data_IF_406017799577
#
_entry.id   IF_406017799577
#
_cell.length_a   1.000
_cell.length_b   1.000
_cell.length_c   1.000
_cell.angle_alpha   90.00
_cell.angle_beta   90.00
_cell.angle_gamma   90.00
#
_symmetry.space_group_name_H-M   'P 1'
#
loop_
_entity.id
_entity.type
_entity.pdbx_description
1 polymer ?
#
# COMPACT_ATOMS: atom_id res chain seq x y z
N UNK A 1 -12.24 -4.92 -20.66
CA UNK A 1 -13.20 -5.05 -19.81
C UNK A 1 -14.53 -4.41 -20.96
N UNK A 2 -14.22 -3.06 -21.08
CA UNK A 2 -15.07 -2.51 -21.76
C UNK A 2 -15.80 -3.16 -23.38
N UNK A 3 -15.38 -3.94 -23.68
CA UNK A 3 -15.53 -4.88 -25.17
C UNK A 3 -16.85 -6.05 -24.54
N UNK A 4 -16.50 -6.50 -23.13
CA UNK A 4 -17.17 -7.56 -22.73
C UNK A 4 -18.42 -6.33 -22.36
N UNK A 5 -18.62 -5.61 -21.09
CA UNK A 5 -19.34 -4.59 -21.06
C UNK A 5 -20.19 -4.24 -22.30
N UNK A 6 -19.62 -3.67 -22.77
CA UNK A 6 -20.54 -3.43 -24.37
C UNK A 6 -21.43 -4.75 -24.73
N UNK A 7 -21.21 -5.60 -24.50
CA UNK A 7 -21.38 -7.35 -25.07
C UNK A 7 -22.67 -7.27 -24.06
N UNK A 8 -22.93 -6.80 -22.91
CA UNK A 8 -23.73 -7.24 -22.08
C UNK A 8 -25.09 -6.24 -22.23
N UNK A 9 -24.26 -5.10 -22.14
CA UNK A 9 -25.52 -3.74 -21.92
C UNK A 9 -24.80 -2.73 -23.06
N UNK A 10 -25.24 -2.60 -24.12
CA UNK A 10 -24.36 -2.17 -25.58
C UNK A 10 -25.20 -0.44 -25.17
N UNK A 11 -26.42 -0.13 -24.53
CA UNK A 11 -26.50 0.62 -24.17
C UNK A 11 -25.79 1.77 -22.95
N UNK A 12 -25.92 1.14 -22.01
CA UNK A 12 -25.03 1.35 -20.55
C UNK A 12 -23.69 1.89 -20.95
N UNK A 13 -22.59 1.18 -22.36
CA UNK A 13 -21.12 1.88 -22.22
C UNK A 13 -21.27 2.40 -23.44
N UNK A 14 -21.40 4.07 -23.21
CA UNK A 14 -21.21 4.52 -24.19
C UNK A 14 -19.93 4.97 -25.11
N UNK A 15 -19.77 5.74 -25.91
CA UNK A 15 -18.37 6.02 -26.43
C UNK A 15 -17.46 6.81 -25.48
N UNK A 16 -18.51 7.59 -24.89
CA UNK A 16 -17.60 8.73 -23.54
C UNK A 16 -17.33 8.01 -22.62
N UNK A 17 -17.70 6.76 -21.93
CA UNK A 17 -17.14 5.84 -20.82
C UNK A 17 -15.89 5.27 -21.59
N UNK A 18 -16.01 5.09 -22.84
CA UNK A 18 -14.69 4.53 -23.70
C UNK A 18 -13.53 5.36 -23.71
N UNK A 19 -14.06 6.63 -23.97
CA UNK A 19 -12.91 7.70 -24.36
C UNK A 19 -12.51 8.15 -22.54
N UNK A 20 -13.58 8.40 -21.88
CA UNK A 20 -12.72 8.71 -20.51
C UNK A 20 -12.12 7.70 -19.66
N UNK A 21 -11.97 6.35 -19.48
CA UNK A 21 -11.79 4.91 -19.31
C UNK A 21 -10.30 4.99 -20.06
N UNK A 22 -9.47 5.47 -21.36
CA UNK A 22 -8.57 5.48 -21.92
C UNK A 22 -7.70 6.78 -21.27
N UNK A 23 -8.20 8.04 -20.69
CA UNK A 23 -7.66 8.96 -20.93
C UNK A 23 -7.27 9.13 -19.16
N UNK A 24 -7.84 7.91 -18.32
CA UNK A 24 -7.84 7.91 -17.11
C UNK A 24 -6.39 7.13 -17.05
N UNK A 25 -6.25 5.76 -18.08
CA UNK A 25 -4.86 5.11 -18.13
C UNK A 25 -4.07 6.01 -18.70
N UNK A 26 -4.42 6.72 -19.83
CA UNK A 26 -3.11 7.68 -20.37
C UNK A 26 -2.31 8.98 -19.01
N UNK A 27 -3.48 9.12 -18.29
CA UNK A 27 -3.19 10.20 -17.04
C UNK A 27 -2.07 9.06 -15.63
N UNK A 28 -2.20 7.96 -16.21
CA UNK A 28 -1.33 7.21 -15.52
C UNK A 28 -0.14 6.47 -15.85
N UNK A 29 0.22 6.65 -17.08
CA UNK A 29 1.35 6.60 -17.90
C UNK A 29 2.57 6.40 -17.32
N UNK A 30 2.71 7.94 -16.61
CA UNK A 30 4.08 8.36 -15.67
C UNK A 30 4.59 7.30 -14.55
N UNK A 31 2.71 6.58 -13.52
CA UNK A 31 3.22 6.04 -12.45
C UNK A 31 3.36 4.57 -12.82
N UNK A 32 2.86 4.26 -13.83
CA UNK A 32 3.42 2.99 -14.99
C UNK A 32 4.37 2.59 -15.10
N UNK A 33 5.46 3.63 -14.98
CA UNK A 33 6.96 3.72 -15.53
C UNK A 33 7.52 3.22 -13.93
N UNK A 34 6.88 3.89 -13.07
CA UNK A 34 8.22 3.30 -11.51
C UNK A 34 8.26 1.97 -11.77
N UNK A 35 9.53 1.43 -11.17
CA UNK A 35 9.80 0.36 -10.78
C UNK A 35 9.35 -0.22 -10.11
N UNK A 36 8.61 -1.48 -10.89
CA UNK A 36 7.57 -2.40 -9.54
C UNK A 36 8.62 -3.49 -8.74
N UNK A 37 7.82 -2.58 -7.57
CA UNK A 37 8.64 -3.55 -6.55
C UNK A 37 7.56 -4.25 -5.15
N UNK A 38 7.25 -5.33 -5.91
CA UNK A 38 6.51 -6.61 -4.97
C UNK A 38 6.33 -6.20 -3.51
N UNK A 39 5.35 -6.05 -2.81
CA UNK A 39 4.90 -6.30 -1.74
C UNK A 39 3.46 -7.06 -1.51
N UNK A 40 3.34 -7.86 -0.30
CA UNK A 40 2.28 -8.21 0.16
C UNK A 40 1.03 -6.89 0.37
N UNK A 41 0.45 -7.11 -0.43
CA UNK A 41 -1.31 -6.22 -0.66
C UNK A 41 -2.59 -7.18 -0.33
N UNK A 42 -2.68 -6.26 0.53
CA UNK A 42 -4.44 -6.69 0.92
C UNK A 42 -5.10 -5.26 -0.10
N UNK A 43 -6.01 -5.83 -0.56
CA UNK A 43 -6.66 -4.87 -1.58
C UNK A 43 -7.82 -4.42 -0.74
N UNK A 44 -8.17 -4.70 0.17
CA UNK A 44 -9.47 -4.19 0.60
C UNK A 44 -8.89 -3.74 2.32
N UNK A 45 -7.95 -3.47 2.23
CA UNK A 45 -7.34 -2.77 3.62
C UNK A 45 -8.07 -1.35 4.11
N UNK A 46 -9.24 -1.96 4.70
CA UNK A 46 -9.72 -1.05 5.47
C UNK A 46 -10.32 -0.50 6.88
N UNK A 47 -10.52 0.51 7.46
CA UNK A 47 -11.22 0.82 8.98
C UNK A 47 -12.02 -0.48 9.41
N UNK A 48 -13.22 -1.13 8.16
CA UNK A 48 -14.04 -2.43 9.15
C UNK A 48 -13.44 -3.70 8.76
N UNK A 49 -12.11 -3.80 8.47
CA UNK A 49 -10.83 -5.08 8.45
C UNK A 49 -9.88 -4.62 9.14
N UNK A 50 -9.78 -3.83 9.74
CA UNK A 50 -8.96 -3.79 11.05
C UNK A 50 -9.42 -3.94 12.67
N UNK A 51 -8.70 -4.90 13.16
CA UNK A 51 -8.96 -5.16 14.73
C UNK A 51 -8.25 -4.16 15.62
N UNK A 52 -8.57 -3.48 16.88
CA UNK A 52 -8.49 -2.82 17.79
C UNK A 52 -8.49 -3.25 18.78
N UNK A 53 -7.40 -3.14 19.79
CA UNK A 53 -7.24 -3.76 21.12
C UNK A 53 -6.64 -2.09 21.77
N UNK A 54 -6.89 -2.12 23.06
CA UNK A 54 -7.22 -1.15 24.42
C UNK A 54 -5.94 -1.61 24.76
N UNK A 55 -4.83 -0.75 24.46
CA UNK A 55 -3.44 -0.94 24.89
C UNK A 55 -3.44 -0.82 26.72
N UNK A 56 -2.75 -1.14 27.34
CA UNK A 56 -2.36 -0.72 29.26
C UNK A 56 -2.34 1.26 29.02
N UNK A 57 -2.64 1.78 29.67
CA UNK A 57 -3.01 3.34 29.86
C UNK A 57 -4.41 3.86 29.29
N UNK A 58 -5.22 2.96 28.64
CA UNK A 58 -6.42 3.76 27.65
C UNK A 58 -6.50 4.03 26.08
N UNK A 59 -5.03 3.48 25.28
CA UNK A 59 -4.69 4.29 24.16
C UNK A 59 -4.96 2.59 23.11
N UNK A 60 -5.34 3.13 22.18
CA UNK A 60 -6.25 2.38 21.11
C UNK A 60 -5.26 1.76 19.82
N UNK A 61 -4.70 0.80 19.82
CA UNK A 61 -3.92 0.58 18.90
C UNK A 61 -4.58 -0.72 17.81
N UNK A 62 -4.01 -0.68 16.44
CA UNK A 62 -4.47 -1.34 15.56
C UNK A 62 -3.68 -3.09 15.89
N UNK A 63 -4.53 -3.87 16.14
CA UNK A 63 -4.11 -5.17 16.69
C UNK A 63 -4.26 -6.67 15.31
N UNK A 64 -4.73 -6.04 14.21
CA UNK A 64 -4.44 -7.02 12.97
C UNK A 64 -5.07 -6.68 12.11
N UNK A 65 -5.39 -7.42 10.77
CA UNK A 65 -6.07 -7.22 10.00
C UNK A 65 -6.68 -8.78 9.72
N UNK A 66 -8.02 -8.49 9.06
CA UNK A 66 -8.43 -9.70 8.73
C UNK A 66 -9.46 -9.60 7.69
N UNK A 67 -9.96 -10.72 6.91
CA UNK A 67 -10.61 -10.43 5.80
C UNK A 67 -9.34 -10.42 4.49
N UNK A 68 -8.73 -11.82 4.45
CA UNK A 68 -7.67 -11.52 3.37
C UNK A 68 -8.06 -11.99 2.18
N UNK A 69 -9.11 -12.48 1.77
CA UNK A 69 -9.59 -12.93 0.50
C UNK A 69 -8.92 -11.80 -1.03
N UNK A 70 -8.61 -10.93 -0.60
CA UNK A 70 -7.84 -10.11 -1.02
C UNK A 70 -6.47 -10.22 -1.59
N UNK A 71 -5.94 -11.00 -1.11
CA UNK A 71 -4.45 -10.66 -0.88
C UNK A 71 -3.38 -11.44 -2.17
N UNK A 72 -2.71 -10.72 -2.48
CA UNK A 72 -2.06 -10.42 -3.68
C UNK A 72 -0.61 -9.97 -3.34
N UNK A 73 0.38 -10.47 -4.47
CA UNK A 73 1.69 -9.72 -4.80
C UNK A 73 1.66 -8.46 -5.72
N UNK A 74 1.89 -7.25 -5.37
CA UNK A 74 1.43 -6.05 -6.22
C UNK A 74 2.46 -4.68 -5.70
N UNK A 75 1.95 -3.62 -6.07
CA UNK A 75 2.19 -2.04 -5.90
C UNK A 75 1.53 -2.48 -4.46
N UNK A 76 2.58 -1.84 -3.43
CA UNK A 76 1.80 -1.34 -1.79
C UNK A 76 1.28 -0.16 -2.08
N UNK A 77 1.01 0.56 -3.28
CA UNK A 77 0.20 1.93 -3.01
C UNK A 77 -1.06 1.11 -3.32
N UNK A 78 -1.73 -0.20 -4.14
CA UNK A 78 -2.60 -0.43 -4.35
C UNK A 78 -3.76 -0.93 -3.11
N UNK A 79 -3.16 -1.17 -1.88
CA UNK A 79 -3.85 -1.23 -0.63
C UNK A 79 -4.23 0.41 -0.18
N UNK A 80 -4.25 1.46 -0.94
CA UNK A 80 -4.14 2.67 -0.01
C UNK A 80 -5.13 3.07 -1.30
N UNK A 81 -5.52 3.18 -2.35
CA UNK A 81 -6.80 3.59 -3.45
C UNK A 81 -8.20 3.48 -2.63
N UNK A 82 -8.83 2.53 -2.01
CA UNK A 82 -10.19 2.32 -1.28
C UNK A 82 -10.16 3.06 -0.44
N UNK A 83 -9.62 3.54 0.90
CA UNK A 83 -9.50 3.77 1.75
C UNK A 83 -9.54 5.30 2.04
N UNK A 84 -8.42 5.34 0.88
CA UNK A 84 -8.22 6.92 0.55
C UNK A 84 -9.76 7.67 -0.53
N UNK A 85 -10.13 6.78 -0.78
CA UNK A 85 -11.40 7.22 -1.52
C UNK A 85 -12.53 7.45 -0.43
N UNK A 86 -12.97 6.44 0.34
CA UNK A 86 -14.00 6.42 1.12
C UNK A 86 -13.40 7.64 2.29
N UNK A 87 -12.32 8.25 2.40
CA UNK A 87 -11.78 9.32 2.74
C UNK A 87 -11.95 10.34 2.17
N UNK A 88 -12.01 10.51 0.95
CA UNK A 88 -12.07 11.79 0.03
C UNK A 88 -13.50 12.41 -0.06
N UNK A 89 -14.35 11.58 0.34
CA UNK A 89 -15.98 11.52 0.21
C UNK A 89 -16.57 11.74 1.53
N UNK A 90 -15.92 10.89 2.54
CA UNK A 90 -15.98 11.92 4.18
C UNK A 90 -15.38 13.21 4.66
N UNK A 91 -14.61 13.34 4.45
CA UNK A 91 -13.68 14.43 4.73
C UNK A 91 -12.00 14.46 4.36
N UNK A 92 -12.12 15.00 3.04
CA UNK A 92 -10.87 15.21 2.31
C UNK A 92 -9.56 15.22 3.17
N UNK A 93 -9.33 16.05 4.83
CA UNK A 93 -8.19 16.34 5.88
C UNK A 93 -8.03 14.75 5.91
N UNK A 94 -8.91 13.74 6.44
CA UNK A 94 -8.64 12.72 6.48
C UNK A 94 -7.78 11.68 5.59
N UNK A 95 -8.23 11.74 4.30
CA UNK A 95 -7.72 11.54 3.02
C UNK A 95 -5.73 12.23 2.82
N UNK A 96 -6.01 13.55 3.30
CA UNK A 96 -4.85 14.10 3.36
C UNK A 96 -3.65 13.25 4.01
N UNK A 97 -4.20 13.10 5.52
CA UNK A 97 -3.46 12.82 6.74
C UNK A 97 -3.19 11.09 6.68
N UNK A 98 -4.12 10.53 6.23
CA UNK A 98 -3.87 8.63 5.52
C UNK A 98 -2.49 8.95 4.92
N UNK A 99 -2.57 9.85 3.76
CA UNK A 99 -1.59 9.56 2.60
C UNK A 99 -0.28 9.79 3.30
N UNK A 100 -0.11 11.31 4.07
CA UNK A 100 0.88 11.20 4.58
C UNK A 100 1.46 10.96 5.79
N UNK A 101 0.66 9.69 5.85
CA UNK A 101 0.64 8.92 7.34
C UNK A 101 1.50 7.65 6.91
N UNK A 102 1.01 7.24 5.78
CA UNK A 102 1.66 6.24 4.83
C UNK A 102 3.02 6.47 4.44
N UNK A 103 3.31 7.70 3.47
CA UNK A 103 4.86 8.52 2.76
C UNK A 103 5.58 8.55 3.97
N UNK A 104 5.29 9.16 5.40
CA UNK A 104 6.09 9.12 6.28
C UNK A 104 6.74 7.97 6.88
N UNK A 105 5.95 6.50 6.80
CA UNK A 105 6.33 5.28 6.86
C UNK A 105 7.02 4.32 6.02
N UNK A 106 6.92 5.08 4.94
CA UNK A 106 8.03 4.52 3.54
C UNK A 106 8.87 4.76 4.21
N UNK A 107 8.97 5.83 3.99
CA UNK A 107 10.91 6.55 4.10
C UNK A 107 11.66 5.75 4.49
N UNK A 108 11.84 5.12 5.86
CA UNK A 108 12.79 4.46 6.44
C UNK A 108 12.67 3.44 5.92
N UNK A 109 11.65 2.80 5.10
CA UNK A 109 11.97 0.96 4.42
C UNK A 109 12.37 1.52 2.95
N UNK A 110 12.43 2.58 2.04
CA UNK A 110 13.02 2.75 1.28
C UNK A 110 14.12 3.33 1.01
N UNK A 111 14.75 3.86 2.26
CA UNK A 111 16.09 4.56 1.98
C UNK A 111 17.20 3.44 2.45
N UNK A 112 17.14 2.71 3.32
CA UNK A 112 17.73 1.67 3.60
C UNK A 112 17.83 0.54 2.22
N UNK A 113 17.43 0.37 1.24
CA UNK A 113 17.18 0.00 -0.19
C UNK A 113 17.86 0.78 -1.23
N UNK A 114 18.12 2.32 -1.06
CA UNK A 114 19.30 3.04 -1.97
C UNK A 114 20.26 3.41 -1.52
N UNK A 115 20.58 3.27 -0.39
CA UNK A 115 21.49 3.28 0.28
C UNK A 115 23.03 1.71 -0.21
N UNK A 116 22.43 1.26 -0.11
CA UNK A 116 23.25 -0.21 -0.92
C UNK A 116 23.80 0.39 -2.72
N UNK A 117 23.25 1.29 -3.25
CA UNK A 117 23.76 1.00 -4.74
C UNK A 117 24.96 2.39 -4.88
N UNK A 118 25.15 2.79 -4.22
CA UNK A 118 26.38 4.22 -4.26
C UNK A 118 27.98 3.74 -4.19
N UNK A 119 28.07 2.78 -3.70
CA UNK A 119 29.49 2.14 -3.01
C UNK A 119 29.83 1.06 -3.37
N UNK A 120 30.08 0.76 -4.92
CA UNK A 120 31.61 -0.35 -5.50
C UNK A 120 31.63 -0.23 -7.11
N UNK A 121 32.62 0.62 -7.36
CA UNK A 121 33.35 0.13 -8.74
C UNK A 121 33.76 -1.37 -8.27
N UNK A 122 34.16 -2.21 -9.30
CA UNK A 122 35.33 -3.20 -9.02
C UNK A 122 34.77 -4.46 -8.55
N UNK A 123 34.29 -5.56 -9.08
CA UNK A 123 35.24 -6.80 -8.74
C UNK A 123 34.24 -7.86 -7.89
N UNK A 124 33.34 -8.67 -8.80
CA UNK A 124 33.34 -10.13 -8.30
C UNK A 124 32.87 -10.67 -6.85
N UNK A 125 31.75 -11.29 -6.42
CA UNK A 125 31.33 -11.66 -5.65
C UNK A 125 30.03 -11.85 -5.16
N UNK A 126 29.22 -12.47 -4.99
CA UNK A 126 28.13 -12.52 -4.73
C UNK A 126 27.87 -12.65 -3.54
N UNK A 127 26.99 -12.74 -2.46
CA UNK A 127 26.28 -12.78 -0.89
C UNK A 127 25.35 -13.33 -0.95
N UNK A 128 24.91 -14.12 -0.81
CA UNK A 128 23.62 -14.73 -0.48
C UNK A 128 22.57 -14.27 -0.03
N UNK A 129 21.25 -14.29 -1.02
CA UNK A 129 20.31 -13.53 -0.56
C UNK A 129 19.23 -14.13 0.32
N UNK A 130 19.72 -14.93 1.40
CA UNK A 130 17.86 -15.64 1.75
C UNK A 130 18.45 -14.61 3.66
N UNK A 131 18.12 -13.71 4.14
CA UNK A 131 17.60 -13.13 5.09
C UNK A 131 17.35 -11.44 4.76
N UNK A 132 15.70 -11.48 4.39
CA UNK A 132 14.85 -10.26 4.75
C UNK A 132 14.04 -11.23 6.03
N UNK A 133 14.97 -10.17 7.33
CA UNK A 133 14.11 -10.54 8.62
C UNK A 133 13.00 -9.26 8.34
N UNK A 134 11.82 -9.57 8.20
CA UNK A 134 10.97 -8.86 8.18
C UNK A 134 10.69 -8.59 10.14
N UNK A 135 9.82 -7.12 10.10
CA UNK A 135 10.08 -7.26 11.56
C UNK A 135 9.88 -8.07 12.38
N UNK A 136 11.00 -8.57 13.45
CA UNK A 136 10.59 -9.08 14.04
C UNK A 136 9.69 -8.28 15.45
N UNK A 137 8.54 -8.83 15.61
CA UNK A 137 7.66 -8.92 16.54
C UNK A 137 8.38 -9.26 17.62
N UNK A 138 8.31 -8.33 18.36
CA UNK A 138 9.05 -8.56 19.35
C UNK A 138 8.07 -8.75 20.43
N UNK A 139 8.84 -9.86 21.50
CA UNK A 139 7.60 -10.66 22.16
C UNK A 139 7.27 -9.12 23.28
N UNK A 140 6.18 -8.76 24.01
CA UNK A 140 5.62 -8.66 24.48
C UNK A 140 6.37 -8.34 25.74
N UNK A 141 7.70 -7.35 26.51
CA UNK A 141 8.04 -7.63 27.46
C UNK A 141 9.17 -6.81 27.57
N UNK A 142 9.22 -5.49 27.91
CA UNK A 142 10.17 -4.44 28.44
C UNK A 142 9.17 -3.53 28.45
N UNK A 143 8.95 -3.95 29.89
CA UNK A 143 8.74 -2.23 30.89
C UNK A 143 9.54 -1.39 30.89
N UNK A 144 9.62 0.35 30.17
CA UNK A 144 10.71 0.83 30.61
C UNK A 144 9.82 2.11 31.25
N UNK A 145 10.23 2.24 32.25
CA UNK A 145 9.87 3.14 33.31
C UNK A 145 10.72 4.11 33.40
N UNK A 146 10.22 5.40 32.76
CA UNK A 146 11.25 6.85 32.84
C UNK A 146 10.51 7.72 33.76
N UNK A 147 11.14 8.01 34.94
CA UNK A 147 11.06 8.87 35.83
C UNK A 147 10.62 10.37 35.62
#
# INVERSE_FOLDING_TARGET
>A
MLAKARAVAPDQTTEADAEWVESVIDSALDALREPFLPCCVMLDYQENNVNVDQATGGTWRVSGVFDLMGLFFGDGEAALSRQAGEYVERDASLAGEYLRSYIRRLHPALSSVHAGSAARGVGVGLPDRHRVVGPQLEPAGACATLH
#
